data_IF_294206880752
#
_entry.id   IF_294206880752
#
_cell.length_a   1.000
_cell.length_b   1.000
_cell.length_c   1.000
_cell.angle_alpha   90.00
_cell.angle_beta   90.00
_cell.angle_gamma   90.00
#
_symmetry.space_group_name_H-M   'P 1'
#
loop_
_entity.id
_entity.type
_entity.pdbx_description
1 polymer ?
#
# COMPACT_ATOMS: atom_id res chain seq x y z
N UNK A 1 39.02 -14.29 48.34
CA UNK A 1 38.12 -13.59 48.00
C UNK A 1 36.50 -14.98 49.06
N UNK A 2 36.16 -13.96 49.88
CA UNK A 2 35.29 -14.71 50.97
C UNK A 2 34.41 -14.99 49.88
N UNK A 3 33.58 -16.74 49.87
CA UNK A 3 32.07 -16.79 49.26
C UNK A 3 31.09 -15.91 49.53
N UNK A 4 30.61 -14.65 50.23
CA UNK A 4 29.62 -14.47 50.40
C UNK A 4 30.21 -12.99 49.31
N UNK A 5 30.97 -12.50 48.96
CA UNK A 5 31.54 -11.53 48.64
C UNK A 5 31.34 -11.99 46.68
N UNK A 6 31.60 -13.24 46.84
CA UNK A 6 31.41 -13.76 45.18
C UNK A 6 29.92 -14.01 44.93
N UNK A 7 29.34 -14.29 45.84
CA UNK A 7 28.11 -14.82 45.61
C UNK A 7 27.06 -13.28 45.77
N UNK A 8 27.36 -11.83 46.76
CA UNK A 8 27.20 -10.95 46.27
C UNK A 8 26.82 -10.08 44.68
N UNK A 9 28.35 -10.01 43.90
CA UNK A 9 28.78 -10.39 42.73
C UNK A 9 27.59 -10.29 41.96
N UNK A 10 27.69 -11.55 41.79
CA UNK A 10 26.79 -12.37 40.71
C UNK A 10 25.74 -11.93 41.09
N UNK A 11 24.84 -11.67 42.26
CA UNK A 11 23.11 -11.19 42.48
C UNK A 11 23.13 -9.62 41.91
N UNK A 12 24.13 -9.12 41.92
CA UNK A 12 24.45 -7.94 41.43
C UNK A 12 24.51 -7.74 39.82
N UNK A 13 25.29 -8.48 39.32
CA UNK A 13 25.15 -8.72 37.64
C UNK A 13 23.87 -9.04 37.50
N UNK A 14 23.04 -10.19 37.92
CA UNK A 14 21.99 -10.44 37.56
C UNK A 14 20.61 -9.81 37.44
N UNK A 15 20.77 -9.16 38.72
CA UNK A 15 19.97 -8.06 38.92
C UNK A 15 19.95 -6.60 37.90
N UNK A 16 21.10 -6.07 37.79
CA UNK A 16 22.04 -5.24 36.67
C UNK A 16 20.82 -5.75 35.30
N UNK A 17 21.49 -6.88 34.68
CA UNK A 17 20.88 -7.45 33.48
C UNK A 17 19.77 -7.39 33.66
N UNK A 18 18.81 -7.48 34.33
CA UNK A 18 17.60 -8.17 34.29
C UNK A 18 16.76 -6.24 33.96
N UNK A 19 17.57 -5.20 34.74
CA UNK A 19 17.24 -4.41 34.51
C UNK A 19 17.21 -3.59 32.95
N UNK A 20 18.54 -4.02 32.93
CA UNK A 20 18.80 -3.71 31.39
C UNK A 20 17.85 -4.58 30.13
N UNK A 21 17.46 -5.74 30.34
CA UNK A 21 17.20 -6.55 29.60
C UNK A 21 15.23 -5.21 29.62
N UNK A 22 14.94 -4.87 30.67
CA UNK A 22 13.66 -4.30 30.85
C UNK A 22 13.94 -2.59 30.32
N UNK A 23 14.87 -2.03 30.39
CA UNK A 23 14.97 -0.92 29.84
C UNK A 23 15.04 -0.91 28.31
N UNK A 24 15.83 -2.12 27.68
CA UNK A 24 16.10 -2.67 26.38
C UNK A 24 14.80 -2.71 25.80
N UNK A 25 13.72 -3.43 26.73
CA UNK A 25 12.10 -3.34 26.13
C UNK A 25 11.27 -2.91 26.23
N UNK A 26 11.39 -1.80 27.29
CA UNK A 26 10.90 -0.36 27.38
C UNK A 26 11.26 0.63 26.25
N UNK A 27 12.25 0.93 25.70
CA UNK A 27 12.77 1.57 24.54
C UNK A 27 12.29 1.10 23.48
N UNK A 28 12.41 -0.17 23.40
CA UNK A 28 11.83 -0.64 22.02
C UNK A 28 10.76 -0.48 21.88
N UNK A 29 9.85 -0.64 22.75
CA UNK A 29 8.09 -0.69 22.80
C UNK A 29 7.28 0.65 22.89
N UNK A 30 8.14 1.97 23.62
CA UNK A 30 7.47 2.95 23.90
C UNK A 30 8.11 3.81 23.02
N UNK A 31 8.55 3.82 22.55
CA UNK A 31 9.67 4.99 21.28
C UNK A 31 9.46 6.12 22.05
N UNK A 32 10.03 6.39 23.17
CA UNK A 32 9.88 7.48 24.32
C UNK A 32 10.60 8.73 23.81
N UNK A 33 11.11 8.88 22.51
CA UNK A 33 12.03 9.66 21.84
C UNK A 33 11.00 9.77 20.49
N UNK A 34 9.77 9.54 20.44
CA UNK A 34 9.00 10.18 19.05
C UNK A 34 9.28 10.02 17.94
N UNK A 35 10.79 8.98 17.94
CA UNK A 35 11.43 9.12 16.45
C UNK A 35 10.60 8.71 15.89
N UNK A 36 10.21 8.76 14.35
CA UNK A 36 9.45 8.25 13.44
C UNK A 36 10.65 6.83 12.35
N UNK A 37 9.90 5.37 13.23
CA UNK A 37 10.73 4.62 12.64
C UNK A 37 10.43 5.01 10.95
N UNK A 38 11.38 5.02 10.16
CA UNK A 38 11.73 5.09 8.49
C UNK A 38 12.18 3.45 8.56
N UNK A 39 10.95 3.04 8.00
CA UNK A 39 11.38 1.47 7.50
C UNK A 39 11.79 1.62 5.73
N UNK A 40 13.17 1.29 5.91
CA UNK A 40 13.39 1.49 3.94
C UNK A 40 13.23 -0.31 3.73
N UNK A 41 12.58 -0.85 2.94
CA UNK A 41 12.25 -1.85 2.49
C UNK A 41 13.30 -2.19 1.08
N UNK A 42 13.84 -2.47 0.26
CA UNK A 42 14.55 -2.74 -0.59
C UNK A 42 13.88 -3.64 -1.11
N UNK A 43 13.39 -3.45 -2.52
CA UNK A 43 12.24 -4.37 -3.26
C UNK A 43 13.34 -5.14 -4.60
N UNK A 44 14.24 -5.68 -4.14
CA UNK A 44 15.28 -6.29 -5.14
C UNK A 44 14.11 -7.42 -6.01
N UNK A 45 14.05 -7.69 -7.33
CA UNK A 45 13.77 -8.35 -7.77
C UNK A 45 14.12 -10.38 -7.85
N UNK A 46 15.81 -10.07 -7.01
CA UNK A 46 16.19 -11.58 -7.69
C UNK A 46 16.03 -12.21 -6.28
N UNK A 47 15.74 -11.39 -4.64
CA UNK A 47 15.40 -12.08 -3.58
C UNK A 47 14.04 -12.20 -2.88
N UNK A 48 13.10 -11.03 -3.69
CA UNK A 48 12.05 -11.21 -3.17
C UNK A 48 11.28 -11.84 -4.09
N UNK A 49 10.05 -12.71 -3.23
CA UNK A 49 9.56 -13.99 -3.96
C UNK A 49 7.65 -13.02 -4.15
N UNK A 50 7.69 -11.62 -3.54
CA UNK A 50 6.35 -10.74 -3.60
C UNK A 50 6.34 -10.01 -4.62
N UNK A 51 7.57 -9.98 -5.62
CA UNK A 51 7.71 -9.29 -6.74
C UNK A 51 8.05 -10.28 -7.68
N UNK A 52 6.70 -10.45 -8.57
CA UNK A 52 6.85 -11.36 -9.63
C UNK A 52 7.51 -10.82 -10.73
N UNK A 53 8.34 -11.25 -11.66
CA UNK A 53 9.18 -10.51 -12.59
C UNK A 53 9.32 -9.97 -13.94
N UNK A 54 7.52 -9.91 -14.05
CA UNK A 54 6.84 -9.49 -15.06
C UNK A 54 6.48 -7.90 -14.83
N UNK A 55 7.26 -7.10 -15.90
CA UNK A 55 6.69 -5.83 -15.98
C UNK A 55 5.85 -5.63 -15.73
N UNK A 56 5.60 -4.27 -15.33
CA UNK A 56 4.07 -4.01 -15.15
C UNK A 56 3.13 -4.13 -16.26
N UNK A 57 3.54 -3.17 -17.71
CA UNK A 57 3.17 -3.06 -18.75
C UNK A 57 3.09 -4.90 -19.61
N UNK A 58 3.57 -5.44 -18.85
CA UNK A 58 3.87 -6.90 -19.31
C UNK A 58 2.25 -7.98 -18.68
N UNK A 59 1.23 -7.09 -17.59
CA UNK A 59 0.26 -7.72 -16.82
C UNK A 59 -1.04 -6.57 -17.13
N UNK A 60 -0.67 -6.32 -18.32
CA UNK A 60 -2.41 -5.98 -18.85
C UNK A 60 -2.29 -6.32 -20.48
N UNK A 61 -3.79 -7.26 -20.76
CA UNK A 61 -3.33 -6.75 -21.97
C UNK A 61 -3.22 -5.79 -23.14
N UNK A 62 -3.41 -5.85 -24.33
CA UNK A 62 -4.02 -5.22 -25.23
C UNK A 62 -5.07 -4.76 -25.05
N UNK A 63 -5.67 -3.45 -25.19
CA UNK A 63 -7.32 -3.11 -25.55
C UNK A 63 -7.80 -3.83 -26.67
N UNK A 64 -9.04 -4.24 -26.36
CA UNK A 64 -9.74 -5.02 -27.28
C UNK A 64 -11.18 -4.50 -27.43
N UNK A 65 -11.91 -4.38 -28.52
CA UNK A 65 -13.41 -3.91 -28.19
C UNK A 65 -14.35 -4.88 -28.01
N UNK A 66 -15.25 -5.12 -27.36
CA UNK A 66 -16.07 -6.07 -27.28
C UNK A 66 -17.42 -5.87 -28.26
N UNK A 67 -18.23 -6.55 -27.97
CA UNK A 67 -19.43 -6.62 -29.28
C UNK A 67 -20.41 -5.84 -28.53
N UNK A 68 -20.29 -5.22 -27.53
CA UNK A 68 -21.01 -4.55 -26.69
C UNK A 68 -20.77 -2.62 -27.29
N UNK A 69 -19.67 -2.68 -27.67
CA UNK A 69 -19.39 -1.54 -27.68
C UNK A 69 -18.01 -0.98 -27.10
N UNK A 70 -17.81 -1.90 -26.17
CA UNK A 70 -16.64 -1.11 -25.13
C UNK A 70 -15.25 -1.52 -25.12
N UNK A 71 -14.41 -0.87 -24.85
CA UNK A 71 -13.06 -1.18 -25.34
C UNK A 71 -12.75 -1.89 -23.50
N UNK A 72 -11.88 -2.77 -23.93
CA UNK A 72 -11.95 -3.93 -22.13
C UNK A 72 -9.88 -3.66 -22.84
N UNK A 73 -9.48 -4.24 -21.51
CA UNK A 73 -8.29 -4.03 -20.83
C UNK A 73 -8.47 -5.54 -19.83
N UNK A 74 -7.74 -6.46 -20.05
CA UNK A 74 -7.83 -7.59 -19.08
C UNK A 74 -6.53 -7.37 -18.21
N UNK A 75 -6.27 -7.27 -16.91
CA UNK A 75 -4.97 -8.04 -16.51
C UNK A 75 -4.87 -9.04 -16.14
N UNK A 76 -3.84 -9.59 -17.05
CA UNK A 76 -2.87 -10.64 -17.12
C UNK A 76 -1.85 -10.99 -15.75
N UNK A 77 -2.14 -11.96 -14.75
CA UNK A 77 -1.56 -12.32 -14.01
C UNK A 77 -2.29 -11.40 -12.48
N UNK A 78 -1.54 -12.35 -11.00
CA UNK A 78 -1.42 -11.53 -9.72
C UNK A 78 -0.82 -10.66 -9.56
N UNK A 79 -1.50 -9.97 -8.87
CA UNK A 79 -1.50 -8.59 -8.36
C UNK A 79 -0.80 -8.23 -7.59
N UNK A 80 0.73 -7.48 -7.26
CA UNK A 80 1.74 -7.28 -6.83
C UNK A 80 1.43 -6.49 -5.36
N UNK A 81 1.45 -6.97 -3.89
CA UNK A 81 0.49 -6.76 -3.15
C UNK A 81 2.01 -5.81 -1.80
N UNK A 82 1.88 -4.92 -1.18
CA UNK A 82 2.36 -4.70 -0.35
C UNK A 82 1.85 -4.95 1.35
N UNK A 83 2.07 -5.29 2.35
CA UNK A 83 1.67 -5.03 3.11
C UNK A 83 2.01 -4.46 4.21
N UNK A 84 1.53 -3.39 4.74
CA UNK A 84 2.45 -2.71 5.47
C UNK A 84 1.91 -2.89 7.18
N UNK A 85 2.20 -2.98 8.24
CA UNK A 85 1.73 -3.27 9.22
C UNK A 85 2.47 -2.00 10.63
N UNK A 86 1.35 -1.18 10.68
CA UNK A 86 1.36 0.02 11.27
C UNK A 86 1.48 -0.72 12.83
N UNK A 87 2.66 0.27 13.61
CA UNK A 87 2.54 0.07 15.52
C UNK A 87 1.48 0.32 16.23
N UNK A 88 1.19 1.48 15.34
CA UNK A 88 -0.68 1.82 16.06
C UNK A 88 -1.55 2.18 15.14
N UNK A 89 -2.53 1.58 15.46
CA UNK A 89 -3.83 1.81 15.13
C UNK A 89 -4.79 3.15 14.55
N UNK A 90 -3.80 4.33 15.34
CA UNK A 90 -4.18 5.68 14.93
C UNK A 90 -2.97 5.98 14.45
N UNK A 91 -2.90 6.02 12.94
CA UNK A 91 -1.49 6.16 12.68
C UNK A 91 -2.12 6.92 10.73
N UNK A 92 -1.86 8.39 10.43
CA UNK A 92 -1.89 8.51 9.13
C UNK A 92 -0.90 7.90 8.46
N UNK A 93 -0.77 7.24 7.58
CA UNK A 93 0.44 6.03 6.45
C UNK A 93 0.30 7.34 4.90
N UNK A 94 1.39 7.69 5.17
CA UNK A 94 2.08 9.03 3.82
C UNK A 94 2.91 7.70 2.86
N UNK A 95 2.31 7.51 1.71
CA UNK A 95 2.57 6.41 0.89
C UNK A 95 3.21 7.13 -0.35
N UNK A 96 4.79 7.22 -0.60
CA UNK A 96 5.12 7.57 -1.64
C UNK A 96 5.22 6.45 -3.01
N UNK A 97 4.98 6.36 -3.81
CA UNK A 97 4.99 5.33 -4.57
C UNK A 97 6.16 6.47 -6.03
N UNK A 98 6.97 5.36 -5.95
CA UNK A 98 8.88 5.95 -7.24
C UNK A 98 8.52 4.79 -7.95
N UNK A 99 8.25 5.42 -9.70
CA UNK A 99 8.87 4.25 -10.93
C UNK A 99 9.40 4.42 -11.83
N UNK A 100 10.30 4.08 -12.77
CA UNK A 100 11.34 4.49 -13.38
C UNK A 100 10.79 4.18 -14.99
N UNK A 101 9.48 3.73 -15.20
CA UNK A 101 8.81 2.80 -16.54
C UNK A 101 7.26 4.00 -16.38
N UNK A 102 6.51 3.49 -17.06
CA UNK A 102 5.13 3.81 -17.58
C UNK A 102 4.61 2.45 -17.09
N UNK A 103 3.90 3.19 -16.01
CA UNK A 103 2.97 1.57 -14.78
C UNK A 103 1.38 1.93 -15.72
N UNK A 104 0.76 0.92 -16.34
CA UNK A 104 -0.18 0.99 -16.81
C UNK A 104 -1.35 1.53 -15.92
N UNK A 105 -1.31 0.46 -14.39
CA UNK A 105 -2.10 1.08 -13.36
C UNK A 105 -1.20 1.18 -12.07
N UNK A 106 -2.00 2.05 -11.67
CA UNK A 106 -1.25 1.90 -9.45
C UNK A 106 -3.19 1.64 -8.76
N UNK A 107 -3.02 0.22 -8.01
CA UNK A 107 -4.39 0.44 -7.40
C UNK A 107 -4.14 0.08 -5.72
N UNK A 108 -4.70 1.52 -4.84
CA UNK A 108 -4.51 1.33 -3.70
C UNK A 108 -5.53 0.61 -3.27
N UNK A 109 -5.48 -0.78 -2.28
CA UNK A 109 -6.08 -1.61 -1.09
C UNK A 109 -6.04 -1.03 0.24
N UNK A 110 -7.23 -1.09 0.85
CA UNK A 110 -7.10 -1.26 2.42
C UNK A 110 -7.92 -2.56 2.67
N UNK A 111 -7.22 -3.64 3.49
CA UNK A 111 -7.86 -4.78 3.53
C UNK A 111 -8.75 -4.07 4.96
N UNK A 112 -10.08 -4.79 4.12
CA UNK A 112 -11.57 -4.47 5.26
C UNK A 112 -11.69 -5.83 6.02
N UNK A 113 -11.52 -6.82 5.50
CA UNK A 113 -11.77 -8.02 6.77
C UNK A 113 -10.49 -8.77 6.36
N UNK A 114 -10.22 -9.16 7.94
CA UNK A 114 -9.26 -10.31 8.63
C UNK A 114 -10.11 -11.71 8.38
N UNK A 115 -10.12 -12.60 7.14
CA UNK A 115 -10.56 -13.80 7.07
C UNK A 115 -10.02 -14.94 6.74
N UNK A 116 -10.63 -16.06 6.13
CA UNK A 116 -9.88 -16.69 4.89
C UNK A 116 -9.65 -16.38 3.64
N UNK A 117 -10.62 -15.53 3.29
CA UNK A 117 -10.34 -14.28 2.27
C UNK A 117 -10.13 -13.20 2.33
N UNK A 118 -8.88 -12.39 2.16
CA UNK A 118 -8.96 -11.03 2.35
C UNK A 118 -9.40 -9.86 1.59
N UNK A 119 -10.47 -9.39 1.88
CA UNK A 119 -11.26 -8.40 1.18
C UNK A 119 -10.37 -6.84 1.11
N UNK A 120 -10.44 -6.80 -0.03
CA UNK A 120 -10.04 -5.51 -0.61
C UNK A 120 -10.26 -4.46 -0.75
N UNK A 121 -10.77 -3.38 -0.22
CA UNK A 121 -11.98 -2.41 -0.78
C UNK A 121 -10.60 -1.39 -1.43
N UNK A 122 -10.30 -1.80 -3.10
CA UNK A 122 -9.49 -1.53 -3.74
C UNK A 122 -10.07 0.44 -4.40
N UNK A 123 -9.34 1.33 -4.61
CA UNK A 123 -9.64 2.76 -5.12
C UNK A 123 -8.22 3.02 -6.41
N UNK A 124 -8.41 2.96 -7.52
CA UNK A 124 -7.77 3.39 -8.90
C UNK A 124 -6.96 4.75 -7.98
N UNK A 125 -5.32 4.87 -7.94
CA UNK A 125 -4.94 5.60 -7.54
C UNK A 125 -4.22 6.59 -9.12
N UNK A 126 -4.13 5.37 -9.70
CA UNK A 126 -3.24 6.19 -11.20
C UNK A 126 -3.56 5.03 -12.13
N UNK A 127 -4.03 6.08 -13.52
CA UNK A 127 -3.70 4.92 -14.41
C UNK A 127 -3.56 6.01 -15.97
N UNK A 128 -2.20 4.84 -16.65
CA UNK A 128 -1.61 6.02 -17.69
C UNK A 128 -2.87 6.66 -18.72
N UNK A 129 -3.74 6.06 -19.28
CA UNK A 129 -5.16 6.22 -19.87
C UNK A 129 -5.30 7.91 -19.67
N UNK A 130 -6.09 7.64 -18.37
CA UNK A 130 -6.86 8.98 -17.76
C UNK A 130 -5.47 9.98 -17.51
N UNK A 131 -4.26 9.60 -17.15
CA UNK A 131 -3.55 10.81 -17.28
C UNK A 131 -3.19 11.81 -18.32
N UNK A 132 -3.60 10.97 -19.56
CA UNK A 132 -3.27 11.41 -20.85
C UNK A 132 -4.26 12.25 -21.42
N UNK A 133 -5.70 11.65 -20.83
CA UNK A 133 -6.91 12.03 -21.18
C UNK A 133 -6.78 13.31 -21.17
N UNK A 134 -6.90 14.44 -22.75
CA UNK A 134 -7.33 15.78 -22.95
C UNK A 134 -8.56 16.15 -23.25
N UNK A 135 -9.86 15.12 -22.52
CA UNK A 135 -11.09 15.10 -22.95
C UNK A 135 -11.74 16.01 -21.86
N UNK A 136 -12.75 17.01 -21.77
CA UNK A 136 -13.08 17.36 -20.81
C UNK A 136 -13.30 16.04 -19.36
N UNK A 137 -14.10 16.71 -18.17
CA UNK A 137 -14.58 16.23 -17.45
C UNK A 137 -15.36 16.52 -16.39
N UNK A 138 -16.21 16.19 -15.44
CA UNK A 138 -17.02 16.61 -14.70
C UNK A 138 -16.80 15.76 -13.07
N UNK A 139 -16.50 16.60 -11.83
CA UNK A 139 -16.15 15.81 -10.99
C UNK A 139 -17.13 15.86 -9.73
N UNK A 140 -17.90 14.46 -9.05
CA UNK A 140 -18.87 14.95 -8.43
C UNK A 140 -18.86 13.93 -6.91
N UNK A 141 -18.56 14.03 -6.08
CA UNK A 141 -18.42 13.29 -4.54
C UNK A 141 -17.35 12.05 -5.13
N UNK A 142 -15.83 12.72 -5.73
CA UNK A 142 -14.56 11.70 -6.20
C UNK A 142 -15.30 10.36 -6.69
N UNK A 143 -16.34 11.20 -7.98
CA UNK A 143 -16.50 10.45 -8.95
C UNK A 143 -16.01 11.40 -10.37
N UNK A 144 -15.18 10.80 -11.31
CA UNK A 144 -14.92 11.73 -12.24
C UNK A 144 -15.18 10.70 -13.99
N UNK A 145 -16.33 11.66 -14.25
CA UNK A 145 -16.85 11.62 -15.02
C UNK A 145 -16.22 11.98 -16.57
N UNK A 146 -15.36 11.67 -17.38
CA UNK A 146 -14.73 11.95 -18.54
C UNK A 146 -15.36 12.11 -19.80
N UNK A 147 -15.52 13.05 -20.62
CA UNK A 147 -16.12 13.07 -21.90
C UNK A 147 -15.56 13.62 -23.01
N UNK A 148 -15.46 13.23 -24.01
CA UNK A 148 -14.59 13.51 -25.20
C UNK A 148 -15.56 15.16 -25.98
N UNK A 149 -16.81 14.63 -26.03
CA UNK A 149 -17.59 15.48 -25.84
C UNK A 149 -18.86 16.04 -24.96
N UNK A 150 -18.61 17.29 -24.44
CA UNK A 150 -18.87 17.55 -23.11
C UNK A 150 -20.63 17.70 -22.96
N UNK A 151 -21.49 16.65 -23.05
CA UNK A 151 -22.91 16.19 -23.38
C UNK A 151 -23.58 16.51 -21.62
N UNK A 152 -22.89 15.88 -20.94
CA UNK A 152 -23.56 16.03 -19.26
C UNK A 152 -22.12 17.35 -18.52
N UNK A 153 -23.86 17.69 -17.57
CA UNK A 153 -23.23 19.18 -16.62
C UNK A 153 -23.04 18.11 -15.36
N UNK A 154 -23.67 17.12 -15.20
CA UNK A 154 -23.06 17.00 -13.74
C UNK A 154 -22.97 14.65 -14.06
N UNK A 155 -22.83 14.53 -13.00
CA UNK A 155 -22.65 12.38 -12.79
C UNK A 155 -23.90 12.34 -12.53
N UNK A 156 -24.85 12.93 -11.74
CA UNK A 156 -25.78 12.49 -12.07
C UNK A 156 -27.13 12.49 -13.13
N UNK A 157 -26.39 13.76 -13.92
CA UNK A 157 -27.25 13.66 -15.04
C UNK A 157 -27.18 12.73 -16.04
N UNK A 158 -25.53 11.80 -16.07
CA UNK A 158 -25.28 11.00 -16.69
C UNK A 158 -25.85 9.64 -16.31
N UNK A 159 -25.80 9.42 -15.56
CA UNK A 159 -26.96 8.40 -14.90
C UNK A 159 -28.13 8.28 -14.72
N UNK A 160 -28.79 9.33 -14.89
CA UNK A 160 -30.64 9.76 -15.47
C UNK A 160 -30.72 9.15 -16.58
N UNK A 161 -29.65 9.65 -17.52
CA UNK A 161 -29.70 9.22 -19.23
C UNK A 161 -28.94 7.76 -19.76
N UNK A 162 -29.09 6.89 -18.77
CA UNK A 162 -28.20 5.78 -18.66
C UNK A 162 -29.19 4.77 -18.81
N UNK A 163 -29.08 4.03 -20.04
CA UNK A 163 -30.18 3.05 -20.48
C UNK A 163 -29.78 1.82 -19.72
#
# INVERSE_FOLDING_TARGET
>A
MSYSKIRLIFRIIFISLFFLLLLFVFYRNLNPLGLSRVYNYSFSPKINHFINPLLPKERVSQYYFSQTGDWYQTLKGPLVYFSLYPVSPKQQVKITVKYKSEVPEIIFGKVTSAGEELEFRASPFYHSFIQNLTWDYVEENGVYLYQKEKHFTSVQDYLSHYP
#
